data_IF_913675715355
#
_entry.id   IF_913675715355
#
_cell.length_a   1.000
_cell.length_b   1.000
_cell.length_c   1.000
_cell.angle_alpha   90.00
_cell.angle_beta   90.00
_cell.angle_gamma   90.00
#
_symmetry.space_group_name_H-M   'P 1'
#
loop_
_entity.id
_entity.type
_entity.pdbx_description
1 polymer ?
#
# COMPACT_ATOMS: atom_id res chain seq x y z
N UNK A 1 14.60 17.84 -7.96
CA UNK A 1 14.96 18.06 -6.16
C UNK A 1 14.47 16.71 -5.82
N UNK A 2 15.25 16.26 -5.11
CA UNK A 2 14.41 15.03 -4.39
C UNK A 2 13.32 15.25 -3.07
N UNK A 3 12.94 14.52 -3.48
CA UNK A 3 11.43 14.93 -2.60
C UNK A 3 11.07 13.04 -1.93
N UNK A 4 12.22 12.98 -0.75
CA UNK A 4 11.34 11.93 -0.05
C UNK A 4 10.36 12.30 0.67
N UNK A 5 9.47 11.80 0.96
CA UNK A 5 8.25 11.20 1.78
C UNK A 5 8.58 10.76 2.94
N UNK A 6 7.68 10.86 3.96
CA UNK A 6 7.66 10.07 5.19
C UNK A 6 6.36 9.14 5.08
N UNK A 7 6.41 8.09 5.67
CA UNK A 7 5.56 7.21 5.51
C UNK A 7 3.97 7.63 5.69
N UNK A 8 3.83 8.65 6.22
CA UNK A 8 2.34 9.55 6.53
C UNK A 8 2.47 10.20 5.43
N UNK A 9 3.81 10.86 5.00
CA UNK A 9 3.00 11.85 3.36
C UNK A 9 2.51 10.45 2.16
N UNK A 10 3.57 9.63 2.24
CA UNK A 10 2.99 8.46 1.50
C UNK A 10 1.72 7.49 1.70
N UNK A 11 1.42 7.43 2.64
CA UNK A 11 -0.16 6.71 3.13
C UNK A 11 -0.99 8.00 2.54
N UNK A 12 -0.89 8.78 3.14
CA UNK A 12 -1.79 9.99 2.66
C UNK A 12 -2.09 10.27 1.25
N UNK A 13 -1.47 10.41 0.51
CA UNK A 13 -1.06 10.29 -0.76
C UNK A 13 -1.92 8.53 -1.41
N UNK A 14 -1.35 8.04 -0.90
CA UNK A 14 -2.00 6.51 -1.81
C UNK A 14 -3.96 6.23 -1.52
N UNK A 15 -3.99 7.12 0.03
CA UNK A 15 -5.78 7.18 0.26
C UNK A 15 -6.19 8.04 -0.65
N UNK A 16 -5.71 9.33 -0.99
CA UNK A 16 -6.30 9.91 -1.76
C UNK A 16 -6.05 9.05 -3.01
N UNK A 17 -5.60 9.15 -3.32
CA UNK A 17 -4.88 8.30 -4.80
C UNK A 17 -6.02 7.65 -5.12
N UNK A 18 -6.27 6.12 -4.26
CA UNK A 18 -7.04 5.15 -3.91
C UNK A 18 -8.62 5.28 -4.21
N UNK A 19 -8.63 6.60 -3.08
CA UNK A 19 -10.24 7.10 -3.30
C UNK A 19 -10.51 7.78 -4.27
N UNK A 20 -9.81 8.20 -5.32
CA UNK A 20 -10.19 8.59 -6.42
C UNK A 20 -10.32 7.62 -7.76
N UNK A 21 -9.80 6.57 -7.29
CA UNK A 21 -10.09 5.34 -8.13
C UNK A 21 -11.02 4.61 -7.74
N UNK A 22 -12.02 4.67 -6.95
CA UNK A 22 -13.14 4.08 -6.59
C UNK A 22 -13.06 3.30 -5.55
N UNK A 23 -12.26 3.49 -4.58
CA UNK A 23 -11.78 2.94 -3.68
C UNK A 23 -12.16 3.45 -2.46
N UNK A 24 -12.70 2.84 -1.43
CA UNK A 24 -13.08 3.16 -0.11
C UNK A 24 -11.58 2.38 0.85
N UNK A 25 -10.86 3.74 1.65
CA UNK A 25 -9.87 3.18 2.14
C UNK A 25 -9.59 3.49 3.51
N UNK A 26 -9.02 3.22 4.33
CA UNK A 26 -8.50 4.00 5.22
C UNK A 26 -7.36 3.72 6.23
N UNK A 27 -6.62 4.15 6.74
CA UNK A 27 -5.37 3.94 7.87
C UNK A 27 -5.94 2.72 8.85
N UNK A 28 -4.45 1.65 8.65
CA UNK A 28 -5.20 0.66 9.40
C UNK A 28 -3.89 1.49 10.93
N UNK A 29 -4.62 1.41 11.76
CA UNK A 29 -3.83 1.85 12.96
C UNK A 29 -3.60 0.52 14.13
N UNK A 30 -2.41 -0.01 13.84
CA UNK A 30 -2.06 -0.86 14.61
C UNK A 30 -1.06 0.17 15.50
N UNK A 31 -1.29 0.15 16.63
CA UNK A 31 -0.83 1.21 17.72
C UNK A 31 -0.08 -0.11 18.31
N UNK A 32 1.36 -0.41 18.26
CA UNK A 32 1.75 -0.86 19.20
C UNK A 32 2.03 0.31 20.41
N UNK A 33 0.68 0.04 22.15
CA UNK A 33 1.22 0.72 22.63
C UNK A 33 2.64 0.53 23.72
N UNK A 34 3.24 1.35 24.16
CA UNK A 34 4.55 0.59 24.42
C UNK A 34 4.11 0.83 26.04
N UNK A 35 4.95 -0.66 25.69
CA UNK A 35 4.59 -1.63 27.42
C UNK A 35 3.47 -2.46 27.71
N UNK A 36 2.75 -2.73 26.11
CA UNK A 36 1.88 -3.81 25.95
C UNK A 36 2.42 -4.85 24.62
N UNK A 37 1.63 -5.73 25.06
CA UNK A 37 1.78 -6.81 24.08
C UNK A 37 1.08 -6.19 23.02
N UNK A 38 1.17 -6.16 21.47
CA UNK A 38 0.86 -6.18 20.32
C UNK A 38 -0.93 -6.90 20.43
N UNK A 39 -1.73 -6.07 19.88
CA UNK A 39 -2.79 -6.63 20.17
C UNK A 39 -3.57 -6.60 19.02
N UNK A 40 -3.33 -7.04 18.00
CA UNK A 40 -3.69 -7.40 16.43
C UNK A 40 -3.52 -8.32 15.61
N UNK A 41 -3.21 -8.39 14.57
CA UNK A 41 -2.97 -9.51 13.52
C UNK A 41 -1.40 -8.83 12.87
N UNK A 42 -0.65 -9.40 12.89
CA UNK A 42 0.33 -9.01 12.17
C UNK A 42 0.89 -9.21 10.69
N UNK A 43 1.02 -7.78 10.24
CA UNK A 43 1.03 -8.75 8.74
C UNK A 43 0.39 -7.50 7.84
N UNK A 44 -0.75 -7.49 8.36
CA UNK A 44 -2.28 -6.42 7.85
C UNK A 44 -1.32 -5.24 7.15
N UNK A 45 -1.77 -4.51 5.61
CA UNK A 45 -1.35 -3.73 5.55
C UNK A 45 -1.72 -2.41 5.90
N UNK A 46 -0.76 -1.22 5.78
CA UNK A 46 -0.95 0.04 6.57
C UNK A 46 -2.54 0.55 5.85
N UNK A 47 -2.62 0.63 4.76
CA UNK A 47 -4.21 0.69 4.21
C UNK A 47 -5.17 -0.16 4.00
N UNK A 48 -6.27 -0.10 4.70
CA UNK A 48 -7.36 -1.62 4.31
C UNK A 48 -8.52 -1.01 3.73
N UNK A 49 -9.69 -1.21 2.79
CA UNK A 49 -10.63 -1.65 2.65
C UNK A 49 -11.22 -1.94 1.52
N UNK A 50 -11.70 -1.20 0.71
CA UNK A 50 -12.59 -2.06 -0.32
C UNK A 50 -12.79 -1.20 -1.22
N UNK A 51 -12.96 -1.84 -2.93
CA UNK A 51 -13.73 -1.33 -3.90
C UNK A 51 -15.13 -1.35 -3.77
N UNK A 52 -15.32 0.01 -4.36
CA UNK A 52 -17.18 0.64 -4.14
C UNK A 52 -17.89 -0.45 -4.58
N UNK A 53 -17.26 -0.88 -5.98
CA UNK A 53 -17.99 -1.99 -7.47
C UNK A 53 -18.13 -3.34 -6.93
N UNK A 54 -17.67 -3.51 -6.08
CA UNK A 54 -17.42 -5.14 -6.03
C UNK A 54 -17.33 -5.83 -4.50
N UNK A 55 -16.96 -4.88 -3.25
CA UNK A 55 -16.85 -5.16 -2.35
C UNK A 55 -15.58 -5.56 -2.17
N UNK A 56 -14.26 -5.94 -3.04
CA UNK A 56 -13.51 -6.90 -2.59
C UNK A 56 -12.59 -6.03 -1.92
N UNK A 57 -11.55 -6.87 -1.39
CA UNK A 57 -10.73 -6.52 -0.07
C UNK A 57 -9.56 -5.77 -0.90
N UNK A 58 -9.01 -4.54 -0.26
CA UNK A 58 -7.69 -3.61 -1.02
C UNK A 58 -7.27 -3.54 0.38
N UNK A 59 -5.82 -4.43 0.05
CA UNK A 59 -4.73 -4.06 0.61
C UNK A 59 -3.41 -3.34 0.75
N UNK A 60 -3.17 -2.25 0.82
CA UNK A 60 -1.69 -1.42 0.31
C UNK A 60 -0.62 -1.26 1.56
N UNK A 61 0.29 -1.87 1.57
CA UNK A 61 1.61 -1.71 2.66
C UNK A 61 2.34 -0.57 1.81
N UNK A 62 2.62 0.38 2.86
CA UNK A 62 4.05 1.39 2.41
C UNK A 62 4.76 1.56 3.07
N UNK A 63 5.84 1.86 2.26
CA UNK A 63 7.36 1.36 2.29
C UNK A 63 8.17 2.88 2.19
N UNK A 64 8.52 3.77 2.91
CA UNK A 64 9.64 4.92 2.57
C UNK A 64 10.68 4.17 2.34
N UNK A 65 11.78 5.44 1.57
CA UNK A 65 12.91 5.20 1.08
C UNK A 65 13.37 4.30 2.23
N UNK A 66 14.36 2.95 2.20
CA UNK A 66 15.34 2.12 3.32
C UNK A 66 14.48 0.97 3.63
N UNK A 67 12.91 1.05 4.06
CA UNK A 67 12.20 0.52 4.46
C UNK A 67 12.30 -1.45 3.65
N UNK A 68 11.56 -2.64 4.48
CA UNK A 68 12.23 -3.29 3.68
C UNK A 68 10.09 -4.19 4.35
N UNK A 69 10.09 -5.00 3.50
CA UNK A 69 8.82 -5.56 4.08
C UNK A 69 8.67 -7.08 4.61
N UNK A 70 8.26 -7.21 5.85
CA UNK A 70 8.64 -8.07 6.73
C UNK A 70 7.87 -9.13 5.92
N UNK A 71 8.25 -10.41 6.50
CA UNK A 71 8.09 -11.87 6.51
C UNK A 71 6.16 -11.83 6.38
N UNK A 72 5.76 -11.59 7.29
CA UNK A 72 4.13 -11.20 7.49
C UNK A 72 3.67 -10.23 6.77
N UNK A 73 4.30 -9.57 6.55
CA UNK A 73 3.37 -8.54 5.54
C UNK A 73 3.26 -8.69 3.90
N UNK A 74 4.55 -9.80 3.44
CA UNK A 74 4.61 -10.60 2.43
C UNK A 74 4.08 -11.60 2.14
N UNK A 75 3.82 -12.69 3.14
CA UNK A 75 2.54 -13.51 2.89
C UNK A 75 1.34 -13.13 3.09
N UNK A 76 0.81 -11.77 4.09
CA UNK A 76 -0.69 -11.58 3.85
C UNK A 76 -0.58 -10.77 2.56
N UNK A 77 0.44 -10.03 1.67
CA UNK A 77 -0.17 -9.44 0.50
C UNK A 77 -0.26 -10.81 -0.57
N UNK A 78 0.56 -11.51 -0.58
CA UNK A 78 0.84 -12.83 -1.34
C UNK A 78 -0.66 -13.27 -1.13
N UNK A 79 -1.39 -13.97 0.30
CA UNK A 79 -2.90 -14.06 0.19
C UNK A 79 -3.77 -13.27 -0.25
N UNK A 80 -3.56 -12.45 0.20
CA UNK A 80 -4.80 -11.88 -0.12
C UNK A 80 -4.50 -11.27 -1.63
N UNK A 81 -4.22 -11.16 -2.52
CA UNK A 81 -3.95 -11.37 -4.15
C UNK A 81 -4.31 -12.58 -4.97
N UNK A 82 -3.68 -13.70 -3.99
CA UNK A 82 -3.96 -14.87 -4.75
C UNK A 82 -5.29 -15.11 -4.58
N UNK A 83 -6.72 -14.72 -3.06
CA UNK A 83 -7.53 -14.76 -2.60
C UNK A 83 -8.52 -13.85 -3.31
N UNK A 84 -8.20 -12.85 -4.46
CA UNK A 84 -8.77 -11.92 -5.69
C UNK A 84 -8.87 -10.70 -5.16
N UNK A 85 -8.35 -10.65 -3.86
CA UNK A 85 -8.56 -9.27 -3.08
C UNK A 85 -6.93 -8.39 -3.85
N UNK A 86 -7.36 -6.94 -3.70
CA UNK A 86 -6.36 -5.84 -4.20
C UNK A 86 -5.14 -6.18 -3.55
N UNK A 87 -4.13 -6.64 -3.92
CA UNK A 87 -3.12 -6.65 -3.06
C UNK A 87 -2.16 -5.51 -3.37
N UNK A 88 -1.72 -4.81 -2.56
CA UNK A 88 -0.38 -3.37 -3.51
C UNK A 88 0.49 -3.39 -2.10
N UNK A 89 2.11 -2.71 -3.00
CA UNK A 89 3.06 -2.10 -2.30
C UNK A 89 3.09 -1.18 -3.03
N UNK A 90 2.79 -0.03 -1.80
CA UNK A 90 4.32 1.18 -2.43
C UNK A 90 4.95 1.58 -2.15
N UNK A 91 6.24 2.09 -2.50
CA UNK A 91 7.72 1.88 -2.00
C UNK A 91 8.19 3.43 -2.69
N UNK A 92 8.87 3.89 -1.74
CA UNK A 92 9.82 5.51 -2.35
C UNK A 92 11.09 4.27 -2.47
N UNK A 93 11.85 3.72 -3.75
CA UNK A 93 12.91 3.41 -4.19
C UNK A 93 13.83 4.61 -4.32
N UNK A 94 13.63 5.76 -4.84
CA UNK A 94 14.98 6.71 -4.67
C UNK A 94 14.03 8.17 -4.54
N UNK A 95 14.95 8.94 -4.41
CA UNK A 95 14.46 10.10 -4.34
C UNK A 95 13.44 10.65 -4.80
N UNK A 96 13.31 10.38 -6.17
CA UNK A 96 12.58 10.87 -7.37
C UNK A 96 11.17 9.25 -7.92
N UNK A 97 11.47 8.55 -7.54
CA UNK A 97 10.84 7.14 -7.63
C UNK A 97 9.99 6.98 -6.79
N UNK A 98 8.77 6.95 -6.92
CA UNK A 98 7.60 6.26 -6.09
C UNK A 98 6.93 5.05 -6.84
N UNK A 99 6.99 3.46 -6.51
CA UNK A 99 6.90 2.34 -7.36
C UNK A 99 5.28 1.95 -6.50
N UNK A 100 4.18 1.59 -7.69
CA UNK A 100 3.50 0.61 -6.59
C UNK A 100 3.01 -0.29 -7.82
N UNK A 101 3.79 -1.82 -6.73
CA UNK A 101 3.02 -2.99 -6.96
C UNK A 101 1.17 -3.52 -6.68
N UNK A 102 0.72 -4.23 -7.46
CA UNK A 102 -0.51 -4.40 -7.68
C UNK A 102 -0.24 -6.06 -8.25
N UNK A 103 -0.67 -7.14 -7.01
CA UNK A 103 -1.09 -8.10 -7.14
C UNK A 103 -1.75 -8.74 -7.01
N UNK A 104 -2.96 -9.09 -7.92
CA UNK A 104 -4.24 -9.66 -8.21
C UNK A 104 -4.60 -10.67 -9.08
N UNK A 105 -5.04 -11.72 -8.53
CA UNK A 105 -5.39 -13.00 -9.75
C UNK A 105 -4.10 -13.59 -10.09
N UNK A 106 -3.06 -13.92 -9.25
CA UNK A 106 -1.78 -14.06 -9.46
C UNK A 106 -0.57 -13.79 -10.72
N UNK A 107 -1.16 -12.28 -10.67
CA UNK A 107 -0.46 -11.28 -11.79
C UNK A 107 -0.37 -10.05 -11.12
N UNK A 108 1.52 -9.85 -11.24
CA UNK A 108 2.04 -8.63 -11.10
C UNK A 108 1.57 -7.28 -12.28
N UNK A 109 1.49 -6.22 -10.94
CA UNK A 109 1.88 -5.10 -12.26
C UNK A 109 2.32 -4.28 -11.64
N UNK A 110 3.56 -3.23 -12.38
CA UNK A 110 3.94 -2.74 -11.53
C UNK A 110 3.82 -1.14 -12.53
N UNK A 111 3.65 -0.08 -11.59
CA UNK A 111 3.35 1.31 -11.62
C UNK A 111 4.35 2.35 -10.95
N UNK A 112 5.10 3.39 -11.97
CA UNK A 112 5.67 4.68 -11.05
C UNK A 112 4.68 5.96 -11.03
N UNK A 113 4.77 6.86 -10.14
CA UNK A 113 4.27 7.71 -9.90
C UNK A 113 4.82 8.76 -11.04
N UNK A 114 3.68 9.68 -11.48
CA UNK A 114 4.35 10.77 -12.28
C UNK A 114 3.46 12.20 -11.67
N UNK A 115 4.29 12.80 -10.95
CA UNK A 115 4.08 14.22 -9.92
C UNK A 115 3.40 14.92 -10.61
N UNK A 116 3.48 15.65 -11.93
CA UNK A 116 2.89 16.36 -13.07
C UNK A 116 1.68 15.91 -13.24
N UNK A 117 1.17 14.56 -13.52
CA UNK A 117 -0.12 14.02 -13.42
C UNK A 117 -1.02 13.65 -12.30
N UNK A 118 -0.31 13.89 -11.22
CA UNK A 118 -0.68 12.66 -9.84
C UNK A 118 -1.46 11.74 -10.26
N UNK A 119 -0.63 11.01 -10.74
CA UNK A 119 -1.06 9.21 -11.03
C UNK A 119 -0.05 8.24 -11.11
N UNK A 120 -0.25 7.10 -11.16
CA UNK A 120 0.45 6.22 -11.41
C UNK A 120 0.30 5.19 -12.38
N UNK A 121 1.59 5.54 -13.49
CA UNK A 121 1.42 4.60 -15.39
C UNK A 121 1.94 3.72 -15.26
N UNK A 122 1.56 2.73 -15.60
CA UNK A 122 2.56 1.44 -15.78
C UNK A 122 3.68 1.18 -16.65
N UNK A 123 4.34 0.77 -15.92
CA UNK A 123 5.93 0.49 -16.64
C UNK A 123 5.90 -0.25 -17.76
#
# INVERSE_FOLDING_TARGET
MATYKTASELTKMMIDYLGQRGMEVWRNNNLAVKGRAFIGRKGVPDIIGYDRKHGQFVGCEIKKLGDRISPEQFTFLTQLGLAGGASMLCSQTSDETIKLEIFKDGETKIFSWRESEKEFRQT
#
